data_IF_115930780959
#
_entry.id   IF_115930780959
#
_cell.length_a   1.000
_cell.length_b   1.000
_cell.length_c   1.000
_cell.angle_alpha   90.00
_cell.angle_beta   90.00
_cell.angle_gamma   90.00
#
_symmetry.space_group_name_H-M   'P 1'
#
loop_
_entity.id
_entity.type
_entity.pdbx_description
1 polymer ?
2 non-polymer ?
3 water ?
#
# COMPACT_ATOMS: atom_id res chain seq x y z
N UNK A 1 -2.43 -14.10 16.74
CA UNK A 1 -1.18 -13.79 15.99
C UNK A 1 -1.30 -12.31 15.60
N UNK A 2 -0.72 -11.44 16.41
CA UNK A 2 -0.79 -10.01 16.18
C UNK A 2 0.56 -9.41 15.82
N UNK A 3 1.37 -10.18 15.08
CA UNK A 3 2.69 -9.74 14.64
C UNK A 3 2.48 -9.05 13.30
N UNK A 4 3.23 -7.98 13.04
CA UNK A 4 3.13 -7.27 11.77
C UNK A 4 4.46 -6.66 11.29
N UNK A 5 4.52 -6.40 9.99
CA UNK A 5 5.64 -5.73 9.34
C UNK A 5 4.85 -4.55 8.76
N UNK A 6 5.35 -3.33 8.91
CA UNK A 6 4.62 -2.19 8.39
C UNK A 6 5.49 -1.19 7.63
N UNK A 7 4.84 -0.43 6.76
CA UNK A 7 5.47 0.62 5.97
C UNK A 7 4.40 1.69 6.07
N UNK A 8 4.73 2.75 6.82
CA UNK A 8 3.86 3.90 7.09
C UNK A 8 4.25 5.17 6.32
N UNK A 9 3.25 5.91 5.88
CA UNK A 9 3.46 7.16 5.19
C UNK A 9 4.27 7.17 3.93
N UNK A 10 4.23 6.10 3.14
CA UNK A 10 4.96 6.10 1.88
C UNK A 10 4.27 7.18 1.03
N UNK A 11 5.03 7.93 0.24
CA UNK A 11 4.46 8.99 -0.57
C UNK A 11 4.98 8.90 -1.98
N UNK A 12 4.06 8.91 -2.94
CA UNK A 12 4.41 8.80 -4.34
C UNK A 12 3.59 9.85 -5.07
N UNK A 13 4.20 10.47 -6.08
CA UNK A 13 3.51 11.48 -6.85
C UNK A 13 2.92 10.63 -7.96
N UNK A 14 1.62 10.79 -8.21
CA UNK A 14 0.97 10.01 -9.23
C UNK A 14 -0.11 10.80 -9.91
N UNK A 15 -0.68 10.21 -10.96
CA UNK A 15 -1.74 10.86 -11.74
C UNK A 15 -3.11 10.15 -11.69
N UNK A 16 -3.34 9.38 -10.62
CA UNK A 16 -4.59 8.64 -10.43
C UNK A 16 -5.73 9.58 -10.04
N UNK A 17 -6.95 9.25 -10.47
CA UNK A 17 -8.12 10.06 -10.17
C UNK A 17 -9.18 9.91 -11.25
N UNK A 18 -10.43 10.13 -10.87
CA UNK A 18 -11.55 10.02 -11.79
C UNK A 18 -11.68 11.24 -12.76
N UNK A 19 -11.30 12.43 -12.29
CA UNK A 19 -11.36 13.66 -13.08
C UNK A 19 -10.09 13.90 -13.93
N UNK A 20 -10.25 14.09 -15.24
CA UNK A 20 -9.12 14.30 -16.16
C UNK A 20 -8.10 15.38 -15.79
N UNK A 21 -8.53 16.42 -15.09
CA UNK A 21 -7.61 17.49 -14.68
C UNK A 21 -6.58 16.95 -13.70
N UNK A 22 -7.03 16.09 -12.78
CA UNK A 22 -6.12 15.53 -11.80
C UNK A 22 -5.21 14.45 -12.39
N UNK A 23 -5.66 13.80 -13.47
CA UNK A 23 -4.85 12.79 -14.15
C UNK A 23 -3.75 13.57 -14.87
N UNK A 24 -4.05 14.85 -15.12
CA UNK A 24 -3.16 15.76 -15.82
C UNK A 24 -2.08 16.34 -14.92
N UNK A 25 -2.43 16.98 -13.79
CA UNK A 25 -1.39 17.56 -12.93
C UNK A 25 -0.82 16.60 -11.85
N UNK A 26 -1.65 15.70 -11.33
CA UNK A 26 -1.18 14.76 -10.34
C UNK A 26 -1.24 15.30 -8.94
N UNK A 27 -0.66 14.55 -8.01
CA UNK A 27 -0.64 14.94 -6.61
C UNK A 27 0.12 13.86 -5.84
N UNK A 28 0.35 14.11 -4.55
CA UNK A 28 1.03 13.13 -3.72
C UNK A 28 -0.02 12.16 -3.14
N UNK A 29 0.34 10.88 -3.09
CA UNK A 29 -0.53 9.82 -2.56
C UNK A 29 0.24 9.24 -1.37
N UNK A 30 -0.38 9.16 -0.19
CA UNK A 30 0.26 8.58 1.00
C UNK A 30 -0.30 7.17 1.21
N UNK A 31 0.59 6.20 1.35
CA UNK A 31 0.22 4.79 1.52
C UNK A 31 0.81 4.14 2.78
N UNK A 32 -0.05 3.41 3.48
CA UNK A 32 0.29 2.66 4.69
C UNK A 32 -0.02 1.20 4.34
N UNK A 33 0.96 0.33 4.49
CA UNK A 33 0.75 -1.06 4.22
C UNK A 33 1.14 -1.76 5.51
N UNK A 34 0.22 -2.56 6.07
CA UNK A 34 0.47 -3.37 7.27
C UNK A 34 0.29 -4.86 6.86
N UNK A 35 1.24 -5.70 7.24
CA UNK A 35 1.19 -7.12 6.88
C UNK A 35 1.14 -8.05 8.11
N UNK A 36 0.19 -8.99 8.11
CA UNK A 36 0.09 -9.97 9.19
C UNK A 36 1.06 -11.10 8.83
N UNK A 37 2.14 -11.22 9.58
CA UNK A 37 3.15 -12.23 9.30
C UNK A 37 3.61 -12.71 10.66
N UNK A 38 3.76 -14.02 10.83
CA UNK A 38 4.24 -14.61 12.08
C UNK A 38 5.75 -14.36 12.09
N UNK A 39 6.24 -13.57 13.03
CA UNK A 39 7.66 -13.22 13.08
C UNK A 39 8.45 -13.98 14.11
N UNK A 40 7.85 -15.01 14.68
CA UNK A 40 8.55 -15.80 15.69
C UNK A 40 9.75 -16.60 15.10
N UNK A 41 9.65 -17.05 13.85
CA UNK A 41 10.76 -17.79 13.26
C UNK A 41 11.94 -16.81 13.11
N UNK A 42 11.76 -15.73 12.34
CA UNK A 42 12.83 -14.74 12.16
C UNK A 42 13.29 -14.21 13.53
N UNK A 43 12.35 -14.08 14.46
CA UNK A 43 12.67 -13.60 15.78
C UNK A 43 13.73 -14.43 16.48
N UNK A 44 13.79 -15.72 16.21
CA UNK A 44 14.79 -16.52 16.89
C UNK A 44 16.03 -16.69 16.04
N UNK A 45 15.85 -16.85 14.72
CA UNK A 45 16.98 -17.06 13.82
C UNK A 45 17.77 -15.83 13.38
N UNK A 46 17.12 -14.68 13.32
CA UNK A 46 17.79 -13.45 12.89
C UNK A 46 18.23 -13.51 11.41
N UNK A 47 17.61 -14.42 10.65
CA UNK A 47 17.93 -14.60 9.24
C UNK A 47 16.82 -13.91 8.43
N UNK A 48 17.21 -13.01 7.53
CA UNK A 48 16.22 -12.28 6.75
C UNK A 48 15.34 -13.18 5.90
N UNK A 49 15.85 -14.34 5.51
CA UNK A 49 15.09 -15.29 4.68
C UNK A 49 13.78 -15.81 5.33
N UNK A 50 13.66 -15.73 6.66
CA UNK A 50 12.47 -16.20 7.39
C UNK A 50 11.39 -15.13 7.68
N UNK A 51 11.50 -13.97 7.06
CA UNK A 51 10.49 -12.93 7.26
C UNK A 51 10.26 -12.32 5.90
N UNK A 52 9.40 -11.31 5.81
CA UNK A 52 9.17 -10.66 4.53
C UNK A 52 10.04 -9.40 4.59
N UNK A 53 10.91 -9.25 3.60
CA UNK A 53 11.83 -8.12 3.48
C UNK A 53 11.02 -6.85 3.14
N UNK A 54 11.00 -5.86 4.05
CA UNK A 54 10.23 -4.63 3.80
C UNK A 54 10.69 -3.81 2.58
N UNK A 55 11.97 -3.90 2.25
CA UNK A 55 12.46 -3.17 1.09
C UNK A 55 11.79 -3.65 -0.18
N UNK A 56 11.57 -4.96 -0.27
CA UNK A 56 10.94 -5.53 -1.46
C UNK A 56 9.50 -5.11 -1.54
N UNK A 57 8.82 -5.10 -0.40
CA UNK A 57 7.42 -4.71 -0.37
C UNK A 57 7.25 -3.30 -0.91
N UNK A 58 8.15 -2.42 -0.49
CA UNK A 58 8.15 -1.02 -0.89
C UNK A 58 8.26 -0.94 -2.41
N UNK A 59 9.13 -1.77 -2.96
CA UNK A 59 9.32 -1.81 -4.39
C UNK A 59 8.02 -2.19 -5.05
N UNK A 60 7.30 -3.12 -4.44
CA UNK A 60 6.03 -3.52 -5.01
C UNK A 60 5.03 -2.37 -4.96
N UNK A 61 4.89 -1.72 -3.79
CA UNK A 61 3.96 -0.60 -3.65
C UNK A 61 4.31 0.48 -4.70
N UNK A 62 5.60 0.83 -4.75
CA UNK A 62 6.09 1.84 -5.68
C UNK A 62 5.71 1.54 -7.10
N UNK A 63 5.96 0.31 -7.54
CA UNK A 63 5.64 -0.10 -8.90
C UNK A 63 4.18 0.15 -9.27
N UNK A 64 3.27 0.03 -8.31
CA UNK A 64 1.86 0.26 -8.63
C UNK A 64 1.49 1.74 -8.51
N UNK A 65 1.85 2.36 -7.40
CA UNK A 65 1.54 3.77 -7.18
C UNK A 65 2.14 4.69 -8.25
N UNK A 66 3.30 4.31 -8.78
CA UNK A 66 3.99 5.08 -9.82
C UNK A 66 3.84 4.57 -11.27
N UNK A 67 3.06 3.50 -11.45
CA UNK A 67 2.82 2.96 -12.77
C UNK A 67 1.56 3.57 -13.37
N UNK A 68 1.00 2.88 -14.35
CA UNK A 68 -0.24 3.29 -15.02
C UNK A 68 -1.30 3.97 -14.11
N UNK A 69 -1.98 4.98 -14.65
CA UNK A 69 -3.01 5.73 -13.92
C UNK A 69 -4.38 5.03 -13.88
N UNK A 70 -5.04 5.12 -12.74
CA UNK A 70 -6.34 4.49 -12.58
C UNK A 70 -7.27 5.53 -12.02
N UNK A 71 -8.58 5.29 -12.09
CA UNK A 71 -9.54 6.25 -11.58
C UNK A 71 -9.69 6.25 -10.07
N UNK A 72 -9.67 5.07 -9.46
CA UNK A 72 -9.91 4.95 -8.02
C UNK A 72 -8.81 4.44 -7.12
N UNK A 73 -8.78 4.98 -5.91
CA UNK A 73 -7.85 4.59 -4.86
C UNK A 73 -8.15 3.12 -4.53
N UNK A 74 -9.42 2.73 -4.58
CA UNK A 74 -9.88 1.33 -4.30
C UNK A 74 -9.13 0.32 -5.16
N UNK A 75 -9.07 0.64 -6.45
CA UNK A 75 -8.40 -0.18 -7.45
C UNK A 75 -6.87 -0.23 -7.24
N UNK A 76 -6.25 0.89 -6.87
CA UNK A 76 -4.80 0.91 -6.62
C UNK A 76 -4.50 0.02 -5.43
N UNK A 77 -5.30 0.16 -4.38
CA UNK A 77 -5.15 -0.60 -3.14
C UNK A 77 -5.38 -2.09 -3.36
N UNK A 78 -6.35 -2.43 -4.21
CA UNK A 78 -6.68 -3.83 -4.57
C UNK A 78 -5.50 -4.47 -5.33
N UNK A 79 -4.89 -3.70 -6.22
CA UNK A 79 -3.72 -4.14 -6.99
C UNK A 79 -2.51 -4.35 -6.07
N UNK A 80 -2.33 -3.44 -5.12
CA UNK A 80 -1.22 -3.54 -4.18
C UNK A 80 -1.36 -4.78 -3.28
N UNK A 81 -2.53 -4.95 -2.67
CA UNK A 81 -2.78 -6.08 -1.76
C UNK A 81 -2.63 -7.41 -2.48
N UNK A 82 -3.12 -7.45 -3.71
CA UNK A 82 -3.04 -8.66 -4.51
C UNK A 82 -1.62 -8.94 -4.89
N UNK A 83 -0.85 -7.89 -5.10
CA UNK A 83 0.55 -8.05 -5.49
C UNK A 83 1.34 -8.68 -4.36
N UNK A 84 1.12 -8.15 -3.16
CA UNK A 84 1.82 -8.60 -1.98
C UNK A 84 1.39 -10.01 -1.58
N UNK A 85 0.10 -10.27 -1.59
CA UNK A 85 -0.41 -11.60 -1.25
C UNK A 85 0.10 -12.70 -2.19
N UNK A 86 0.18 -12.41 -3.49
CA UNK A 86 0.65 -13.35 -4.52
C UNK A 86 2.10 -13.79 -4.39
N UNK A 87 2.97 -12.83 -4.07
CA UNK A 87 4.39 -13.08 -3.98
C UNK A 87 4.95 -13.43 -2.62
N UNK A 88 4.14 -13.30 -1.59
CA UNK A 88 4.61 -13.61 -0.26
C UNK A 88 3.62 -14.49 0.49
N UNK A 89 3.91 -15.79 0.47
CA UNK A 89 3.05 -16.74 1.13
C UNK A 89 3.05 -16.57 2.66
N UNK A 90 4.15 -16.07 3.22
CA UNK A 90 4.23 -15.82 4.67
C UNK A 90 3.25 -14.73 5.11
N UNK A 91 2.78 -13.93 4.17
CA UNK A 91 1.85 -12.89 4.51
C UNK A 91 0.47 -13.51 4.61
N UNK A 92 -0.16 -13.41 5.77
CA UNK A 92 -1.51 -13.97 5.99
C UNK A 92 -2.65 -13.02 5.63
N UNK A 93 -2.38 -11.71 5.72
CA UNK A 93 -3.36 -10.66 5.45
C UNK A 93 -2.65 -9.33 5.16
N UNK A 94 -3.09 -8.65 4.10
CA UNK A 94 -2.53 -7.36 3.70
C UNK A 94 -3.55 -6.22 3.87
N UNK A 95 -3.21 -5.20 4.65
CA UNK A 95 -4.06 -4.02 4.81
C UNK A 95 -3.38 -2.85 4.06
N UNK A 96 -4.11 -2.15 3.20
CA UNK A 96 -3.53 -1.04 2.44
C UNK A 96 -4.43 0.15 2.65
N UNK A 97 -3.83 1.28 3.01
CA UNK A 97 -4.55 2.53 3.23
C UNK A 97 -3.95 3.57 2.28
N UNK A 98 -4.77 4.22 1.48
CA UNK A 98 -4.20 5.20 0.58
C UNK A 98 -4.95 6.48 0.88
N UNK A 99 -4.18 7.53 1.16
CA UNK A 99 -4.75 8.83 1.49
C UNK A 99 -4.34 9.88 0.42
N UNK A 100 -5.32 10.70 0.05
CA UNK A 100 -5.15 11.81 -0.88
C UNK A 100 -5.23 13.03 0.09
N UNK A 101 -4.10 13.62 0.44
CA UNK A 101 -4.14 14.74 1.35
C UNK A 101 -4.64 16.00 0.69
N UNK A 102 -4.55 16.06 -0.64
CA UNK A 102 -4.98 17.23 -1.37
C UNK A 102 -5.78 16.86 -2.60
N UNK A 103 -6.92 16.21 -2.42
CA UNK A 103 -7.77 15.84 -3.56
C UNK A 103 -8.55 17.06 -4.09
N UNK A 104 -9.23 16.91 -5.25
CA UNK A 104 -10.05 17.95 -5.89
C UNK A 104 -11.30 18.32 -5.06
N UNK A 105 -11.18 18.61 -3.77
CA UNK A 105 -12.35 18.95 -2.94
C UNK A 105 -12.24 20.33 -2.30
N UNK A 106 -13.13 21.27 -2.67
CA UNK A 106 -13.14 22.64 -2.11
C UNK A 106 -13.43 22.68 -0.61
N UNK A 107 -12.38 22.71 0.19
CA UNK A 107 -12.57 22.74 1.62
C UNK A 107 -11.32 22.57 2.44
N UNK A 108 -11.52 22.45 3.75
CA UNK A 108 -10.42 22.31 4.70
C UNK A 108 -10.50 20.97 5.42
N UNK A 109 -9.46 20.16 5.25
CA UNK A 109 -9.40 18.83 5.82
C UNK A 109 -7.97 18.35 5.76
N UNK A 110 -7.69 17.31 6.55
CA UNK A 110 -6.37 16.70 6.60
C UNK A 110 -6.19 15.62 5.52
N UNK A 111 -7.28 14.97 5.09
CA UNK A 111 -7.20 13.93 4.06
C UNK A 111 -8.46 13.10 3.85
N UNK A 112 -8.52 12.40 2.73
CA UNK A 112 -9.66 11.54 2.41
C UNK A 112 -9.03 10.29 1.82
N UNK A 113 -9.72 9.16 1.88
CA UNK A 113 -9.13 7.97 1.32
C UNK A 113 -9.87 6.69 1.58
N UNK A 114 -9.16 5.59 1.40
CA UNK A 114 -9.74 4.28 1.60
C UNK A 114 -8.72 3.35 2.26
N UNK A 115 -9.24 2.28 2.86
CA UNK A 115 -8.43 1.25 3.48
C UNK A 115 -9.14 -0.10 3.21
N UNK A 116 -8.40 -1.11 2.77
CA UNK A 116 -8.98 -2.43 2.52
C UNK A 116 -8.13 -3.47 3.25
N UNK A 117 -8.70 -4.61 3.61
CA UNK A 117 -7.92 -5.64 4.29
C UNK A 117 -8.18 -6.91 3.46
N UNK A 118 -7.13 -7.61 3.04
CA UNK A 118 -7.29 -8.79 2.20
C UNK A 118 -6.45 -9.96 2.69
N UNK A 119 -7.09 -11.07 3.07
CA UNK A 119 -6.30 -12.22 3.51
C UNK A 119 -5.72 -12.93 2.29
N UNK A 120 -4.57 -13.57 2.46
CA UNK A 120 -3.89 -14.27 1.38
C UNK A 120 -4.39 -15.72 1.39
N UNK A 121 -4.93 -16.18 0.27
CA UNK A 121 -5.46 -17.53 0.17
C UNK A 121 -4.45 -18.52 -0.41
X LIG B 1 -11.83 9.30 -6.62
X LIG B 1 -12.30 10.41 -7.09
X LIG B 1 -13.48 10.98 -6.66
X LIG B 1 -14.15 10.31 -5.67
X LIG B 1 -14.40 8.42 -4.09
X LIG B 1 -13.86 7.28 -3.63
X LIG B 1 -14.36 6.49 -2.62
X LIG B 1 -12.63 6.77 -4.14
X LIG B 1 -11.88 7.43 -5.17
X LIG B 1 -10.78 7.02 -5.63
X LIG B 1 -12.47 8.65 -5.67
X LIG B 1 -13.70 9.09 -5.10
X LIG B 1 -11.54 11.06 -8.12
X LIG B 1 -11.19 12.33 -7.63
#
# INVERSE_FOLDING_TARGET
MQDTIFLKGMRFYGYHGALSAENEIGQIFKVDVTLKVDLSEAGRTDNVIDTVHYGEVFEEVKSIMEGKAVNLLEHLAERIANRINSQYNRVMETKVRITKENPPIPGHYDGVGIEIVRENK
PH2 N1 C2 C3 N4 N5 C6 N6 N7 C8 O8 C9 C10 C11 O4
#
